data_IF_709197546735
#
_entry.id   IF_709197546735
#
_cell.length_a   1.000
_cell.length_b   1.000
_cell.length_c   1.000
_cell.angle_alpha   90.00
_cell.angle_beta   90.00
_cell.angle_gamma   90.00
#
_symmetry.space_group_name_H-M   'P 1'
#
loop_
_entity.id
_entity.type
_entity.pdbx_description
1 polymer ?
#
# COMPACT_ATOMS: atom_id res chain seq x y z
N UNK A 1 17.46 7.78 8.42
CA UNK A 1 16.44 8.04 7.09
C UNK A 1 15.64 7.06 7.01
N UNK A 2 14.71 6.94 7.37
CA UNK A 2 13.69 6.18 6.77
C UNK A 2 13.42 5.21 5.66
N UNK A 3 13.51 4.57 4.74
CA UNK A 3 13.39 4.04 3.48
C UNK A 3 11.47 4.12 3.43
N UNK A 4 11.29 4.37 2.41
CA UNK A 4 9.36 4.18 1.97
C UNK A 4 9.86 2.73 1.49
N UNK A 5 8.71 1.86 1.97
CA UNK A 5 8.90 0.40 1.53
C UNK A 5 7.98 0.35 0.37
N UNK A 6 8.43 -1.12 -0.12
CA UNK A 6 7.88 -1.44 -1.41
C UNK A 6 6.37 -1.63 -1.13
N UNK A 7 5.57 -2.23 -2.24
CA UNK A 7 4.39 -2.08 -2.59
C UNK A 7 4.05 -3.27 -1.79
N UNK A 8 3.89 -4.45 -2.09
CA UNK A 8 3.93 -5.38 -0.87
C UNK A 8 3.81 -5.06 0.23
N UNK A 9 4.77 -4.70 0.76
CA UNK A 9 5.36 -4.53 1.83
C UNK A 9 4.39 -3.20 2.81
N UNK A 10 4.31 -2.16 1.78
CA UNK A 10 3.24 -1.27 2.51
C UNK A 10 1.51 -1.89 2.28
N UNK A 11 1.40 -2.12 1.40
CA UNK A 11 -0.39 -2.78 1.87
C UNK A 11 -0.35 -3.60 2.74
N UNK A 12 0.49 -4.82 2.88
CA UNK A 12 1.18 -5.47 4.97
C UNK A 12 0.84 -4.74 5.88
N UNK A 13 1.59 -3.77 5.63
CA UNK A 13 1.57 -2.46 6.71
C UNK A 13 -0.02 -1.54 6.86
N UNK A 14 -0.77 -1.52 5.75
CA UNK A 14 -1.95 -1.42 5.80
C UNK A 14 -3.20 -2.43 6.70
N UNK A 15 -3.06 -3.75 6.28
CA UNK A 15 -4.09 -4.89 6.75
C UNK A 15 -3.60 -5.10 8.41
N UNK A 16 -2.04 -4.89 8.79
CA UNK A 16 -1.67 -4.59 9.91
C UNK A 16 -2.71 -3.33 10.65
N UNK A 17 -2.50 -2.42 10.26
CA UNK A 17 -3.47 -1.57 10.43
C UNK A 17 -4.77 -1.11 10.84
N UNK A 18 -5.22 -2.58 10.35
CA UNK A 18 -6.76 -3.10 10.27
C UNK A 18 -7.67 -2.41 9.14
N UNK A 19 -7.14 -2.12 7.76
CA UNK A 19 -7.54 -1.91 6.92
C UNK A 19 -7.53 -3.19 6.08
N UNK A 20 -9.10 -3.13 5.53
CA UNK A 20 -9.17 -4.79 5.01
C UNK A 20 -9.31 -4.57 3.27
N UNK A 21 -9.55 -5.33 2.23
CA UNK A 21 -9.57 -4.98 0.99
C UNK A 21 -8.24 -4.17 0.07
N UNK A 22 -7.56 -4.25 0.80
CA UNK A 22 -6.49 -3.48 0.44
C UNK A 22 -6.00 -3.66 -0.87
N UNK A 23 -5.84 -2.94 -2.04
CA UNK A 23 -5.15 -3.21 -3.14
C UNK A 23 -4.43 -1.80 -3.69
N UNK A 24 -3.17 -2.16 -4.26
CA UNK A 24 -2.48 -0.82 -5.02
C UNK A 24 -2.69 -1.06 -6.02
N UNK A 25 -2.24 0.14 -7.13
CA UNK A 25 -1.93 0.37 -8.47
C UNK A 25 -1.34 1.13 -9.04
N UNK A 26 -0.45 0.36 -10.22
CA UNK A 26 0.91 1.03 -9.89
C UNK A 26 0.70 2.16 -11.20
N UNK A 27 1.21 3.27 -10.94
CA UNK A 27 1.30 4.25 -12.05
C UNK A 27 2.40 5.15 -12.02
N UNK A 28 2.76 5.03 -13.80
CA UNK A 28 3.70 5.69 -14.27
C UNK A 28 4.97 4.39 -14.29
N UNK A 29 4.81 3.04 -14.50
CA UNK A 29 5.46 2.11 -14.56
C UNK A 29 6.21 1.70 -13.39
N UNK A 30 5.66 2.13 -11.73
CA UNK A 30 6.09 1.93 -10.86
C UNK A 30 6.56 2.78 -9.65
N UNK A 31 6.87 3.50 -10.50
CA UNK A 31 7.63 5.14 -9.91
C UNK A 31 6.58 5.63 -8.36
N UNK A 32 5.18 5.58 -9.28
CA UNK A 32 4.37 5.87 -7.87
C UNK A 32 3.47 4.71 -7.77
N UNK A 33 2.73 4.88 -6.50
CA UNK A 33 1.78 3.63 -6.32
C UNK A 33 0.33 4.69 -6.07
N UNK A 34 -0.74 4.19 -6.09
CA UNK A 34 -2.15 4.37 -5.23
C UNK A 34 -2.76 3.07 -4.46
N UNK A 35 -2.74 3.14 -3.33
CA UNK A 35 -3.12 2.00 -2.77
C UNK A 35 -4.77 2.34 -1.49
N UNK A 36 -5.53 1.37 -1.84
CA UNK A 36 -6.90 2.03 -1.23
C UNK A 36 -7.19 0.61 -0.34
N UNK A 37 -7.42 1.21 0.57
CA UNK A 37 -8.03 0.14 2.05
C UNK A 37 -9.69 0.49 2.24
N UNK A 38 -10.27 -0.22 2.94
CA UNK A 38 -11.58 -0.05 3.57
C UNK A 38 -11.56 -0.93 5.42
N UNK A 39 -11.96 0.39 5.92
CA UNK A 39 -11.81 -0.37 7.67
C UNK A 39 -13.28 0.15 7.97
N UNK A 40 -13.98 -0.99 8.51
CA UNK A 40 -15.36 -0.85 9.07
C UNK A 40 -15.41 -0.86 10.60
#
# INVERSE_FOLDING_TARGET
IRMHPDQETLEGMMQDAGFENTKYYNLTGGIVALHRGYKF
#
